data_IF_929575676652
#
_entry.id   IF_929575676652
#
_cell.length_a   1.000
_cell.length_b   1.000
_cell.length_c   1.000
_cell.angle_alpha   90.00
_cell.angle_beta   90.00
_cell.angle_gamma   90.00
#
_symmetry.space_group_name_H-M   'P 1'
#
loop_
_entity.id
_entity.type
_entity.pdbx_description
1 polymer ?
#
# COMPACT_ATOMS: atom_id res chain seq x y z
N UNK A 1 17.31 -78.51 17.54
CA UNK A 1 17.61 -77.59 16.74
C UNK A 1 16.81 -75.98 17.24
N UNK A 2 17.67 -75.11 17.34
CA UNK A 2 17.55 -73.88 17.45
C UNK A 2 17.65 -72.94 16.79
N UNK A 3 16.55 -72.13 16.50
CA UNK A 3 15.88 -71.17 15.35
C UNK A 3 15.94 -69.68 16.19
N UNK A 4 16.84 -68.71 15.55
CA UNK A 4 16.96 -67.54 15.99
C UNK A 4 16.69 -66.83 15.08
N UNK A 5 15.34 -65.96 15.89
CA UNK A 5 14.67 -64.81 15.20
C UNK A 5 15.77 -63.65 15.73
N UNK A 6 15.98 -63.13 14.21
CA UNK A 6 16.77 -61.64 13.97
C UNK A 6 15.79 -60.66 14.04
N UNK A 7 15.41 -60.38 14.97
CA UNK A 7 14.53 -58.35 14.98
C UNK A 7 15.28 -57.66 14.23
N UNK A 8 14.73 -57.12 12.91
CA UNK A 8 15.10 -56.04 12.46
C UNK A 8 14.15 -54.85 12.77
N UNK A 9 15.17 -54.19 13.43
CA UNK A 9 14.34 -52.96 13.92
C UNK A 9 14.94 -51.59 13.30
N UNK A 10 13.33 -51.40 12.16
CA UNK A 10 13.18 -50.07 11.67
C UNK A 10 13.38 -49.00 12.30
N UNK A 11 14.63 -48.14 11.93
CA UNK A 11 14.62 -46.41 12.23
C UNK A 11 14.11 -46.26 10.93
N UNK A 12 12.64 -45.32 11.56
CA UNK A 12 11.97 -44.17 11.13
C UNK A 12 12.66 -43.26 11.20
N UNK A 13 13.37 -42.55 10.37
CA UNK A 13 14.22 -41.35 9.64
C UNK A 13 12.48 -40.46 9.65
N UNK A 14 12.36 -40.11 10.43
CA UNK A 14 11.37 -38.15 9.84
C UNK A 14 11.85 -37.38 9.33
N UNK A 15 12.39 -37.33 8.34
CA UNK A 15 12.47 -35.74 7.53
C UNK A 15 11.89 -34.54 7.86
N UNK A 16 12.17 -33.90 8.44
CA UNK A 16 11.67 -32.58 9.15
C UNK A 16 11.85 -31.82 8.24
N UNK A 17 11.13 -31.43 7.12
CA UNK A 17 11.06 -30.48 5.77
C UNK A 17 10.77 -28.93 6.82
N UNK A 18 11.67 -28.47 7.05
CA UNK A 18 11.46 -27.29 7.10
C UNK A 18 11.37 -25.73 6.09
N UNK A 19 10.09 -26.17 5.75
CA UNK A 19 9.96 -25.35 4.69
C UNK A 19 9.79 -23.38 5.25
N UNK A 20 10.92 -22.88 4.49
CA UNK A 20 11.33 -21.16 4.98
C UNK A 20 10.12 -20.55 5.06
N UNK A 21 10.29 -19.80 6.52
CA UNK A 21 8.93 -19.34 6.65
C UNK A 21 9.73 -17.48 5.72
N UNK A 22 9.23 -17.54 4.68
CA UNK A 22 8.97 -16.21 4.22
C UNK A 22 8.51 -15.12 5.20
N UNK A 23 9.26 -14.33 6.37
CA UNK A 23 8.91 -13.24 6.68
C UNK A 23 8.73 -12.00 5.79
N UNK A 24 7.58 -12.02 5.34
CA UNK A 24 7.06 -10.37 4.89
C UNK A 24 7.63 -9.62 6.03
N UNK A 25 9.14 -8.99 5.46
CA UNK A 25 9.22 -7.97 5.78
C UNK A 25 8.29 -6.79 5.91
N UNK A 26 7.44 -6.31 6.64
CA UNK A 26 6.98 -4.99 6.52
C UNK A 26 8.21 -3.29 6.14
N UNK A 27 7.15 -2.89 4.95
CA UNK A 27 8.47 -2.56 4.59
C UNK A 27 8.56 -1.13 5.58
N UNK A 28 9.91 -1.01 5.86
CA UNK A 28 10.31 0.48 6.91
C UNK A 28 9.89 1.41 5.96
N UNK A 29 9.17 2.39 6.43
CA UNK A 29 8.72 3.99 6.38
C UNK A 29 10.02 4.58 7.07
N UNK A 30 10.79 5.01 5.98
CA UNK A 30 11.74 6.16 5.90
C UNK A 30 11.41 7.28 5.77
N UNK A 31 11.73 8.50 6.30
CA UNK A 31 11.66 10.00 6.85
C UNK A 31 11.78 10.83 5.46
N UNK A 32 12.05 11.17 4.41
CA UNK A 32 12.75 11.87 3.77
C UNK A 32 12.29 13.59 4.03
N UNK A 33 11.09 13.73 4.14
CA UNK A 33 11.00 15.44 4.09
C UNK A 33 11.12 15.64 5.66
N UNK A 34 11.62 16.11 6.00
CA UNK A 34 11.65 16.74 7.39
C UNK A 34 10.94 17.77 7.71
N UNK A 35 10.32 18.57 6.40
CA UNK A 35 8.90 19.49 7.01
C UNK A 35 7.87 19.11 6.65
N UNK A 36 7.13 18.18 6.79
CA UNK A 36 6.33 17.61 6.88
C UNK A 36 5.76 18.43 7.90
N UNK A 37 3.86 18.19 7.90
CA UNK A 37 3.65 18.89 9.19
C UNK A 37 3.23 17.55 10.32
N UNK A 38 2.54 17.70 11.38
CA UNK A 38 2.47 16.71 12.00
C UNK A 38 1.33 16.02 11.72
N UNK A 39 0.41 16.40 11.24
CA UNK A 39 -0.90 15.62 10.51
C UNK A 39 -0.91 14.68 9.39
N UNK A 40 0.64 15.21 8.76
CA UNK A 40 0.89 14.51 7.50
C UNK A 40 2.04 13.18 8.08
N UNK A 41 2.52 13.70 9.34
CA UNK A 41 3.21 12.21 9.50
C UNK A 41 2.77 11.68 10.44
N UNK A 42 0.94 12.05 11.11
CA UNK A 42 0.37 10.88 11.35
C UNK A 42 -0.29 9.94 10.41
N UNK A 43 -0.67 10.52 9.21
CA UNK A 43 -1.31 9.76 8.13
C UNK A 43 -0.12 9.00 7.56
N UNK A 44 0.69 9.74 7.48
CA UNK A 44 1.89 8.60 6.37
C UNK A 44 2.83 8.13 7.36
N UNK A 45 2.71 7.98 8.71
CA UNK A 45 4.00 7.17 9.53
C UNK A 45 3.16 6.19 10.35
N UNK A 46 1.47 6.50 10.51
CA UNK A 46 0.97 6.25 11.86
C UNK A 46 -0.82 5.35 11.04
N UNK A 47 -0.53 5.48 9.69
CA UNK A 47 -1.78 5.37 8.91
C UNK A 47 -2.68 5.51 9.56
N UNK A 48 -2.68 6.97 10.06
CA UNK A 48 -4.39 7.79 10.12
C UNK A 48 -5.18 8.09 8.44
N UNK A 49 -5.82 8.68 8.25
CA UNK A 49 -6.97 9.11 7.36
C UNK A 49 -7.60 10.34 7.69
N UNK A 50 -6.83 11.58 6.85
CA UNK A 50 -7.58 12.91 6.93
C UNK A 50 -8.99 12.84 6.60
N UNK A 51 -9.84 14.40 7.22
CA UNK A 51 -11.13 14.45 7.23
C UNK A 51 -11.32 14.51 5.49
N UNK A 52 -12.84 13.80 5.14
CA UNK A 52 -13.27 13.85 3.47
C UNK A 52 -13.46 15.19 3.17
N UNK A 53 -12.68 15.10 2.19
CA UNK A 53 -13.70 16.90 1.59
C UNK A 53 -12.81 18.26 2.30
N UNK A 54 -11.43 17.26 3.11
CA UNK A 54 -10.64 18.39 3.61
C UNK A 54 -9.28 19.12 2.21
N UNK A 55 -9.16 17.76 1.58
CA UNK A 55 -8.37 18.10 0.87
C UNK A 55 -8.60 19.10 -0.62
N UNK A 56 -7.85 20.02 -0.99
CA UNK A 56 -7.68 20.96 -2.32
C UNK A 56 -7.54 20.18 -3.25
N UNK A 57 -6.94 18.89 -3.24
CA UNK A 57 -6.61 18.32 -4.30
C UNK A 57 -7.70 17.32 -4.99
N UNK A 58 -9.17 17.36 -3.93
CA UNK A 58 -10.28 17.20 -4.72
C UNK A 58 -10.75 18.00 -5.92
N UNK A 59 -10.30 18.98 -6.15
CA UNK A 59 -10.76 20.39 -6.77
C UNK A 59 -9.56 20.61 -8.05
N UNK A 60 -8.17 19.92 -7.80
CA UNK A 60 -7.27 19.87 -9.18
C UNK A 60 -7.57 19.39 -10.30
N UNK A 61 -7.44 19.69 -11.05
CA UNK A 61 -8.15 19.42 -12.91
C UNK A 61 -7.34 19.81 -13.55
N UNK A 62 -5.66 20.39 -13.19
CA UNK A 62 -5.30 20.48 -13.90
C UNK A 62 -3.86 19.43 -14.63
N UNK A 63 -3.36 19.65 -15.95
CA UNK A 63 -2.43 18.39 -16.04
C UNK A 63 -1.29 18.53 -15.53
N UNK A 64 -0.87 17.32 -14.99
CA UNK A 64 0.08 17.22 -14.41
C UNK A 64 0.39 15.87 -13.37
N UNK A 65 1.27 15.88 -12.43
CA UNK A 65 1.30 14.69 -11.73
C UNK A 65 1.42 14.84 -10.31
N UNK A 66 0.95 13.83 -9.26
CA UNK A 66 1.13 13.75 -8.09
C UNK A 66 2.29 13.38 -7.45
N UNK A 67 2.81 13.40 -6.82
CA UNK A 67 3.89 13.09 -6.14
C UNK A 67 3.79 12.61 -4.51
N UNK A 68 4.52 11.67 -4.02
CA UNK A 68 4.60 11.41 -2.51
C UNK A 68 5.18 12.88 -1.68
N UNK A 69 4.37 13.05 -1.02
CA UNK A 69 4.81 14.35 -0.37
C UNK A 69 5.88 14.43 1.12
N UNK A 70 6.65 13.10 1.41
CA UNK A 70 7.53 12.28 1.87
C UNK A 70 9.08 12.37 1.15
N UNK A 71 8.53 11.54 -0.13
CA UNK A 71 10.25 11.30 -0.89
C UNK A 71 9.83 11.94 -2.45
N UNK A 72 9.09 12.18 -2.67
CA UNK A 72 9.10 13.26 -3.91
C UNK A 72 9.14 12.27 -5.22
N UNK A 73 8.27 11.01 -4.91
CA UNK A 73 8.30 9.81 -5.98
C UNK A 73 7.17 10.29 -6.42
N UNK A 74 6.78 10.05 -8.16
CA UNK A 74 5.78 10.35 -8.83
C UNK A 74 4.85 9.20 -8.64
N UNK A 75 3.83 9.66 -8.61
CA UNK A 75 2.97 8.24 -7.91
C UNK A 75 1.40 8.23 -9.16
N UNK A 76 0.84 9.47 -9.30
CA UNK A 76 -0.07 9.48 -10.96
C UNK A 76 -0.46 10.42 -11.23
N UNK A 77 -0.88 10.16 -12.69
CA UNK A 77 -1.14 11.30 -13.87
C UNK A 77 -2.68 12.05 -13.34
N UNK A 78 -2.44 12.97 -13.53
CA UNK A 78 -3.77 14.41 -13.93
C UNK A 78 -5.00 13.44 -14.20
N UNK A 79 -4.13 12.56 -15.35
CA UNK A 79 -5.14 11.94 -16.35
C UNK A 79 -5.87 10.50 -15.86
N UNK A 80 -5.77 9.97 -14.50
CA UNK A 80 -6.21 9.16 -14.15
C UNK A 80 -6.74 9.78 -12.73
N UNK A 81 -6.96 10.67 -12.51
CA UNK A 81 -7.96 11.62 -12.12
C UNK A 81 -9.81 11.55 -12.00
N UNK A 82 -10.57 10.63 -11.05
CA UNK A 82 -11.60 11.41 -10.62
C UNK A 82 -12.55 11.77 -9.77
N UNK A 83 -13.42 12.01 -9.68
CA UNK A 83 -14.51 12.31 -8.93
C UNK A 83 -14.66 11.05 -8.26
N UNK A 84 -14.87 10.67 -7.34
CA UNK A 84 -14.85 9.52 -6.82
C UNK A 84 -16.24 10.02 -5.44
N UNK A 85 -16.93 11.14 -5.14
CA UNK A 85 -17.81 11.24 -4.28
C UNK A 85 -17.54 10.97 -3.12
N UNK A 86 -16.35 10.48 -2.55
CA UNK A 86 -16.30 9.95 -1.49
C UNK A 86 -15.52 11.21 -0.42
N UNK A 87 -14.71 12.17 -1.33
CA UNK A 87 -14.52 13.76 -0.55
C UNK A 87 -12.99 13.38 -0.36
N UNK A 88 -12.15 11.72 -0.95
CA UNK A 88 -10.58 12.21 -0.98
C UNK A 88 -10.16 11.85 -2.59
N UNK A 89 -9.28 12.52 -3.13
CA UNK A 89 -8.45 12.64 -4.22
C UNK A 89 -8.67 10.91 -4.56
N UNK A 90 -9.09 10.66 -5.68
CA UNK A 90 -9.15 9.16 -6.28
C UNK A 90 -8.83 9.13 -7.78
N UNK A 91 -7.80 7.94 -8.11
CA UNK A 91 -7.51 7.88 -9.12
C UNK A 91 -7.75 6.10 -9.74
N UNK A 92 -7.99 6.33 -10.85
CA UNK A 92 -8.29 5.02 -11.76
C UNK A 92 -7.31 4.00 -12.04
N UNK A 93 -6.10 4.44 -11.68
CA UNK A 93 -5.18 3.79 -12.21
C UNK A 93 -3.39 4.28 -11.36
N UNK A 94 -2.49 3.47 -11.07
CA UNK A 94 -1.31 4.44 -10.45
C UNK A 94 -0.25 4.24 -11.79
N UNK A 95 0.94 5.16 -11.49
CA UNK A 95 2.29 4.92 -12.15
C UNK A 95 2.36 3.79 -11.99
N UNK A 96 3.27 3.24 -13.17
CA UNK A 96 4.03 1.67 -12.81
C UNK A 96 4.91 1.31 -11.38
N UNK A 97 4.89 0.32 -10.47
CA UNK A 97 5.65 0.40 -9.58
C UNK A 97 5.70 1.40 -8.44
N UNK A 98 4.91 2.39 -8.53
CA UNK A 98 4.58 3.72 -7.53
C UNK A 98 4.07 3.02 -6.24
N UNK A 99 3.36 2.14 -5.90
CA UNK A 99 3.06 1.32 -4.65
C UNK A 99 3.17 -0.25 -4.51
N UNK A 100 3.73 -0.71 -3.52
CA UNK A 100 2.93 -1.70 -2.65
C UNK A 100 1.94 -1.89 -2.19
N UNK A 101 1.40 -2.95 -1.85
CA UNK A 101 0.26 -3.13 -1.14
C UNK A 101 0.22 -4.21 -0.27
N UNK A 102 -0.82 -4.00 1.23
CA UNK A 102 -0.86 -4.94 2.01
C UNK A 102 -2.42 -5.04 2.64
N UNK A 103 -2.91 -6.16 2.90
CA UNK A 103 -3.90 -6.61 3.77
C UNK A 103 -4.10 -5.31 4.71
N UNK A 104 -5.09 -4.56 4.93
CA UNK A 104 -5.28 -3.99 6.18
C UNK A 104 -6.99 -4.56 6.67
N UNK A 105 -6.56 -4.89 7.97
CA UNK A 105 -7.56 -5.53 9.02
C UNK A 105 -8.06 -5.10 10.25
N UNK A 106 -7.84 -3.45 10.19
CA UNK A 106 -8.53 -2.97 11.14
C UNK A 106 -9.66 -2.42 10.82
N UNK A 107 -10.54 -2.09 12.07
CA UNK A 107 -11.85 -1.72 12.08
C UNK A 107 -13.11 -2.81 12.02
N UNK A 108 -12.51 -4.21 12.23
CA UNK A 108 -13.29 -5.14 11.71
C UNK A 108 -13.95 -5.25 9.99
N UNK A 109 -12.92 -4.66 9.45
CA UNK A 109 -12.86 -3.95 7.92
C UNK A 109 -11.60 -4.85 7.23
N UNK A 110 -11.88 -6.15 6.13
CA UNK A 110 -10.52 -6.52 5.11
C UNK A 110 -10.72 -5.56 3.97
N UNK A 111 -9.37 -4.57 3.87
CA UNK A 111 -8.97 -3.65 3.00
C UNK A 111 -7.94 -4.17 2.65
N UNK A 112 -7.37 -3.69 1.06
CA UNK A 112 -6.23 -3.37 0.72
C UNK A 112 -5.34 -2.33 0.84
N UNK A 113 -4.65 -1.75 1.49
CA UNK A 113 -3.87 -0.72 1.83
C UNK A 113 -3.16 -0.66 0.68
N UNK A 114 -2.71 0.44 0.29
CA UNK A 114 -1.51 0.86 -0.63
C UNK A 114 -0.35 1.99 -0.36
N UNK A 115 1.09 1.63 -0.21
CA UNK A 115 2.26 2.62 0.45
C UNK A 115 3.20 3.06 -0.72
N UNK A 116 3.46 3.59 -0.57
CA UNK A 116 5.08 4.29 -1.76
C UNK A 116 6.01 3.20 -1.41
N UNK A 117 6.19 2.92 -2.73
CA UNK A 117 7.12 1.73 -2.72
C UNK A 117 8.36 1.96 -2.89
N UNK A 118 9.02 3.42 -3.29
CA UNK A 118 10.00 4.12 -2.53
C UNK A 118 10.27 4.61 -1.23
N UNK A 119 9.47 5.04 -0.37
CA UNK A 119 9.74 5.24 0.97
C UNK A 119 9.04 5.01 2.21
N UNK A 120 7.87 3.59 1.64
CA UNK A 120 6.91 2.66 2.96
C UNK A 120 5.90 3.31 3.33
N UNK A 121 5.86 4.83 3.44
CA UNK A 121 4.36 5.84 3.65
C UNK A 121 2.96 5.20 3.59
N UNK A 122 2.17 5.32 3.89
CA UNK A 122 0.92 4.78 3.56
C UNK A 122 -0.12 6.39 2.67
N UNK A 123 -0.69 5.75 2.07
CA UNK A 123 -1.36 6.84 1.21
C UNK A 123 -2.96 6.96 1.68
N UNK A 124 -3.28 5.42 1.04
CA UNK A 124 -4.53 4.83 1.49
C UNK A 124 -5.26 3.64 0.92
N UNK A 125 -6.26 3.65 0.71
CA UNK A 125 -6.46 2.17 0.20
C UNK A 125 -7.08 2.08 -1.00
N UNK A 126 -7.01 0.79 -2.11
CA UNK A 126 -7.71 0.45 -3.22
C UNK A 126 -8.98 -0.59 -3.27
N UNK A 127 -10.03 0.13 -3.70
CA UNK A 127 -10.85 -0.29 -3.60
C UNK A 127 -11.51 -0.95 -5.50
N UNK A 128 -12.37 -1.68 -5.36
CA UNK A 128 -12.79 -2.08 -6.81
C UNK A 128 -14.58 -1.90 -7.41
N UNK A 129 -15.05 -0.53 -7.22
CA UNK A 129 -15.67 0.53 -7.59
C UNK A 129 -15.11 1.32 -8.16
N UNK A 130 -13.98 1.59 -8.86
CA UNK A 130 -13.12 2.50 -10.11
C UNK A 130 -14.65 2.67 -11.17
N UNK A 131 -14.12 3.40 -12.01
CA UNK A 131 -14.40 3.74 -13.47
C UNK A 131 -14.16 1.99 -14.35
N UNK A 132 -15.14 2.05 -14.97
CA UNK A 132 -14.84 0.76 -15.98
C UNK A 132 -13.53 0.74 -16.81
N UNK A 133 -12.82 1.66 -17.38
CA UNK A 133 -11.64 1.53 -17.47
C UNK A 133 -10.63 0.53 -17.09
N UNK A 134 -10.79 0.73 -15.44
CA UNK A 134 -9.60 -0.15 -14.57
C UNK A 134 -10.63 -0.92 -13.25
N UNK A 135 -11.54 -0.72 -13.40
CA UNK A 135 -12.24 -1.08 -11.59
C UNK A 135 -11.55 -0.79 -10.52
N UNK A 136 -10.53 0.06 -10.70
CA UNK A 136 -10.20 0.25 -9.70
C UNK A 136 -10.05 1.94 -9.24
N UNK A 137 -10.48 1.78 -7.78
CA UNK A 137 -10.62 3.34 -7.07
C UNK A 137 -9.10 3.40 -6.46
N UNK A 138 -7.97 3.91 -6.23
CA UNK A 138 -6.94 4.51 -5.65
C UNK A 138 -7.92 5.83 -4.69
N UNK A 139 -8.16 5.48 -3.17
CA UNK A 139 -8.76 6.33 -2.56
C UNK A 139 -7.48 7.06 -1.86
N UNK A 140 -7.13 8.25 -1.76
CA UNK A 140 -6.11 8.85 -1.07
C UNK A 140 -6.07 9.73 -0.68
N UNK A 141 -5.25 9.77 0.63
CA UNK A 141 -5.01 11.18 1.60
C UNK A 141 -4.51 12.25 0.77
N UNK A 142 -5.26 13.20 0.58
CA UNK A 142 -4.44 14.51 -0.23
C UNK A 142 -3.07 14.85 0.22
N UNK A 143 -3.04 14.81 1.68
CA UNK A 143 -2.14 15.34 2.83
C UNK A 143 -0.39 14.98 2.37
N UNK A 144 -1.07 13.41 1.75
CA UNK A 144 0.17 12.82 1.07
C UNK A 144 0.67 12.67 0.09
N UNK A 145 -0.01 14.02 -0.83
CA UNK A 145 0.50 14.34 -2.09
C UNK A 145 0.85 15.82 -2.22
N UNK A 146 1.71 15.91 -2.96
CA UNK A 146 2.13 17.26 -3.69
C UNK A 146 1.84 16.89 -5.71
N UNK A 147 1.24 18.10 -5.93
CA UNK A 147 0.30 18.06 -7.32
C UNK A 147 1.72 19.20 -7.82
N UNK A 148 2.11 18.17 -9.50
CA UNK A 148 3.21 19.24 -10.31
C UNK A 148 2.70 19.28 -11.47
N UNK A 149 2.09 20.33 -11.75
CA UNK A 149 1.91 20.62 -13.10
C UNK A 149 2.87 20.40 -14.39
N UNK A 150 1.70 19.98 -15.51
CA UNK A 150 2.86 19.45 -16.61
C UNK A 150 2.99 20.65 -16.92
N UNK A 151 4.28 21.58 -17.84
CA UNK A 151 4.36 23.07 -18.79
C UNK A 151 3.41 22.79 -19.60
#
# INVERSE_FOLDING_TARGET
MRRNFLKIIGISIISSILLPFNFISAATKKLFNKNLTDEQKNIMFKEATERPFSSELNRENRKGFYHCANCGAKLFASTAKFDSGTGWPSFSEALPGAFKTKVDRKFGMVRTEYHCAKCGVHHGHVFNDGPSTTGKRFCNNGLCLIFKPSN
#
